data_IF_296417494590
#
_entry.id   IF_296417494590
#
_cell.length_a   1.000
_cell.length_b   1.000
_cell.length_c   1.000
_cell.angle_alpha   90.00
_cell.angle_beta   90.00
_cell.angle_gamma   90.00
#
_symmetry.space_group_name_H-M   'P 1'
#
loop_
_entity.id
_entity.type
_entity.pdbx_description
1 polymer ?
#
# COMPACT_ATOMS: atom_id res chain seq x y z
N UNK A 1 9.02 58.43 57.95
CA UNK A 1 9.67 57.26 57.68
C UNK A 1 8.73 56.22 58.44
N UNK A 2 7.76 55.55 57.82
CA UNK A 2 7.17 54.31 57.49
C UNK A 2 7.26 53.55 56.93
N UNK A 3 7.13 52.40 57.01
CA UNK A 3 7.44 51.35 55.75
C UNK A 3 6.61 50.72 55.11
N UNK A 4 7.06 50.50 53.51
CA UNK A 4 7.04 49.61 52.50
C UNK A 4 5.81 48.73 52.53
N UNK A 5 4.91 48.42 52.06
CA UNK A 5 4.49 47.45 50.81
C UNK A 5 4.33 46.45 51.49
N UNK A 6 2.98 45.72 51.67
CA UNK A 6 2.63 44.55 51.79
C UNK A 6 1.92 44.58 50.94
N UNK A 7 2.50 43.74 49.84
CA UNK A 7 1.32 43.37 48.08
C UNK A 7 1.98 42.64 46.81
N UNK A 8 3.13 41.73 47.65
CA UNK A 8 4.01 41.14 46.26
C UNK A 8 3.59 39.53 46.60
N UNK A 9 2.90 38.97 47.37
CA UNK A 9 3.03 37.48 47.79
C UNK A 9 1.76 36.48 47.33
N UNK A 10 1.27 37.15 45.92
CA UNK A 10 -0.10 36.01 45.61
C UNK A 10 0.22 36.39 43.70
N UNK A 11 1.07 36.72 43.56
CA UNK A 11 1.23 36.72 42.00
C UNK A 11 2.25 35.62 40.85
N UNK A 12 3.39 35.10 42.00
CA UNK A 12 4.09 34.09 42.19
C UNK A 12 3.39 32.34 41.68
N UNK A 13 2.54 31.91 42.17
CA UNK A 13 2.58 30.97 42.03
C UNK A 13 1.38 29.87 40.97
N UNK A 14 1.05 30.83 39.70
CA UNK A 14 0.54 30.39 38.87
C UNK A 14 1.40 30.19 37.47
N UNK A 15 2.79 30.13 37.68
CA UNK A 15 3.32 30.07 35.92
C UNK A 15 4.59 28.66 36.39
N UNK A 16 4.36 27.71 37.02
CA UNK A 16 5.71 26.74 37.25
C UNK A 16 4.32 25.51 37.68
N UNK A 17 3.46 25.14 36.97
CA UNK A 17 3.26 23.89 36.45
C UNK A 17 3.44 23.65 35.46
N UNK A 18 4.47 22.54 35.43
CA UNK A 18 5.45 21.99 33.44
C UNK A 18 4.64 21.63 33.14
N UNK A 19 4.12 22.02 32.31
CA UNK A 19 3.42 21.02 31.08
C UNK A 19 4.11 19.56 30.66
N UNK A 20 4.86 19.41 31.33
CA UNK A 20 5.58 17.72 31.16
C UNK A 20 4.79 16.80 31.39
N UNK A 21 4.12 16.48 32.49
CA UNK A 21 3.32 15.28 32.77
C UNK A 21 2.21 15.30 31.63
N UNK A 22 2.01 16.24 30.94
CA UNK A 22 0.48 16.61 29.88
C UNK A 22 1.58 16.49 28.81
N UNK A 23 2.58 16.73 28.35
CA UNK A 23 3.36 16.13 27.44
C UNK A 23 3.61 14.74 27.16
N UNK A 24 4.41 14.29 28.58
CA UNK A 24 4.43 12.66 28.73
C UNK A 24 3.31 11.84 27.75
N UNK A 25 2.08 12.45 28.82
CA UNK A 25 0.76 12.00 28.30
C UNK A 25 0.57 11.50 26.80
N UNK A 26 0.75 12.36 26.56
CA UNK A 26 0.04 12.81 25.20
C UNK A 26 1.32 12.18 24.00
N UNK A 27 2.77 11.83 24.43
CA UNK A 27 3.64 11.12 23.77
C UNK A 27 3.71 9.73 24.02
N UNK A 28 2.87 9.32 24.95
CA UNK A 28 2.58 7.82 25.43
C UNK A 28 1.85 7.30 24.68
N UNK A 29 0.81 8.09 24.45
CA UNK A 29 -0.96 8.09 23.61
C UNK A 29 -0.50 7.88 21.92
N UNK A 30 0.17 8.89 21.39
CA UNK A 30 0.86 9.07 20.11
C UNK A 30 1.47 7.83 19.93
N UNK A 31 2.42 7.19 20.69
CA UNK A 31 3.02 5.89 20.83
C UNK A 31 2.42 4.94 20.68
N UNK A 32 1.59 4.69 21.78
CA UNK A 32 0.61 3.29 21.56
C UNK A 32 -0.19 3.70 20.48
N UNK A 33 -0.80 4.73 19.38
CA UNK A 33 -1.20 4.74 18.48
C UNK A 33 -1.14 4.65 17.30
N UNK A 34 0.42 4.97 17.48
CA UNK A 34 1.35 4.19 16.17
C UNK A 34 1.29 2.85 16.47
N UNK A 35 1.76 2.13 17.40
CA UNK A 35 1.84 0.96 17.34
C UNK A 35 0.80 0.20 17.31
N UNK A 36 -0.58 0.32 17.79
CA UNK A 36 -1.84 -0.08 17.11
C UNK A 36 -2.14 0.06 15.64
N UNK A 37 -1.77 0.80 15.20
CA UNK A 37 -1.58 1.30 13.69
C UNK A 37 -0.58 0.49 12.92
N UNK A 38 0.60 -0.18 13.14
CA UNK A 38 1.26 -0.53 12.72
C UNK A 38 1.24 -2.29 12.97
N UNK A 39 0.30 -2.90 13.99
CA UNK A 39 -0.14 -3.92 14.47
C UNK A 39 -1.19 -4.13 13.40
N UNK A 40 -2.07 -3.62 12.74
CA UNK A 40 -3.14 -3.54 12.28
C UNK A 40 -2.77 -3.46 10.94
N UNK A 41 -2.10 -2.71 10.84
CA UNK A 41 -1.36 -2.78 8.84
C UNK A 41 -0.59 -4.03 8.45
N UNK A 42 0.45 -4.57 9.61
CA UNK A 42 1.12 -6.02 9.66
C UNK A 42 0.13 -6.92 9.45
N UNK A 43 -1.18 -7.04 9.92
CA UNK A 43 -2.64 -7.74 10.16
C UNK A 43 -2.79 -7.79 8.85
N UNK A 44 -3.27 -6.70 7.84
CA UNK A 44 -4.18 -6.46 6.81
C UNK A 44 -2.69 -7.16 5.35
N UNK A 45 -1.53 -6.44 5.15
CA UNK A 45 -1.11 -7.09 4.73
C UNK A 45 -0.84 -9.14 4.76
N UNK A 46 -0.70 -9.40 5.68
CA UNK A 46 -0.46 -10.93 6.20
C UNK A 46 -1.88 -11.30 5.47
N UNK A 47 -3.56 -10.75 5.87
CA UNK A 47 -3.99 -11.48 5.43
C UNK A 47 -4.22 -11.49 3.80
N UNK A 48 -4.03 -10.30 3.52
CA UNK A 48 -3.82 -10.35 1.90
C UNK A 48 -3.26 -11.30 1.12
N UNK A 49 -1.71 -11.26 1.69
CA UNK A 49 -1.05 -12.02 1.25
C UNK A 49 -1.01 -13.83 1.19
N UNK A 50 -2.33 -14.05 2.29
CA UNK A 50 -2.53 -15.59 2.82
C UNK A 50 -3.89 -15.64 1.88
N UNK A 51 -4.83 -15.08 1.57
CA UNK A 51 -5.61 -14.94 0.71
C UNK A 51 -5.35 -15.03 -1.08
N UNK A 52 -4.31 -14.44 -1.23
CA UNK A 52 -3.75 -14.12 -2.30
C UNK A 52 -3.26 -15.62 -2.46
N UNK A 53 -2.36 -16.40 -1.95
CA UNK A 53 -1.56 -17.40 -1.82
C UNK A 53 -2.57 -18.55 -1.86
N UNK A 54 -3.46 -18.50 -0.70
CA UNK A 54 -4.38 -19.66 -1.11
C UNK A 54 -5.23 -19.75 -2.73
N UNK A 55 -5.19 -18.82 -2.97
CA UNK A 55 -6.13 -18.29 -4.57
C UNK A 55 -5.23 -19.12 -5.48
N UNK A 56 -3.81 -18.49 -6.10
CA UNK A 56 -2.67 -19.75 -6.21
C UNK A 56 -2.43 -20.58 -6.28
N UNK A 57 -2.77 -21.30 -4.88
CA UNK A 57 -2.54 -22.41 -4.78
C UNK A 57 -3.57 -23.57 -4.97
N UNK A 58 -5.01 -22.80 -5.63
CA UNK A 58 -5.80 -23.69 -5.90
C UNK A 58 -6.41 -24.08 -7.19
N UNK A 59 -5.43 -23.07 -8.03
CA UNK A 59 -5.40 -22.52 -9.56
C UNK A 59 -4.47 -22.38 -10.39
N UNK A 60 -3.32 -23.34 -9.62
CA UNK A 60 -1.68 -23.29 -9.98
C UNK A 60 -1.51 -23.02 -11.29
N UNK A 61 -1.65 -23.33 -12.38
CA UNK A 61 -1.39 -22.84 -13.24
C UNK A 61 -2.27 -22.07 -14.35
N UNK A 62 -3.34 -21.37 -14.44
CA UNK A 62 -4.55 -20.38 -14.97
C UNK A 62 -4.63 -19.19 -14.41
N UNK A 63 -4.27 -19.10 -13.25
CA UNK A 63 -3.89 -17.58 -12.58
C UNK A 63 -2.99 -17.09 -12.53
N UNK A 64 -2.21 -15.66 -12.96
CA UNK A 64 -1.62 -14.94 -12.67
C UNK A 64 -1.31 -14.12 -11.09
N UNK A 65 -0.37 -14.29 -10.99
CA UNK A 65 0.01 -13.24 -9.43
C UNK A 65 -0.72 -12.09 -9.48
N UNK A 66 -0.52 -11.50 -10.19
CA UNK A 66 -1.91 -10.12 -10.14
C UNK A 66 -3.06 -10.67 -10.13
N UNK A 67 -3.63 -11.20 -10.78
CA UNK A 67 -5.12 -11.70 -10.01
C UNK A 67 -5.52 -12.04 -8.99
N UNK A 68 -4.66 -12.93 -8.48
CA UNK A 68 -4.75 -13.61 -7.22
C UNK A 68 -4.62 -12.25 -6.19
N UNK A 69 -3.46 -10.99 -6.42
CA UNK A 69 -4.00 -10.27 -5.23
C UNK A 69 -4.75 -9.25 -5.55
N UNK A 70 -5.31 -8.81 -6.78
CA UNK A 70 -6.50 -8.46 -6.99
C UNK A 70 -8.01 -8.72 -6.56
N UNK A 71 -7.97 -9.94 -6.28
CA UNK A 71 -9.59 -10.59 -5.75
C UNK A 71 -9.18 -10.73 -3.99
N UNK A 72 -7.39 -11.09 -3.95
CA UNK A 72 -7.64 -11.07 -2.29
C UNK A 72 -7.55 -9.74 -1.93
N UNK A 73 -8.41 -9.01 -2.64
CA UNK A 73 -8.85 -7.33 -2.31
C UNK A 73 -7.25 -6.18 -1.94
N UNK A 74 -6.34 -6.92 -3.18
CA UNK A 74 -5.41 -5.65 -2.47
C UNK A 74 -5.36 -4.03 -2.62
N UNK A 75 -6.57 -3.79 -3.64
CA UNK A 75 -6.91 -2.39 -3.59
C UNK A 75 -7.56 -1.92 -2.35
N UNK A 76 -8.04 -2.60 -1.14
CA UNK A 76 -7.91 -2.39 0.58
C UNK A 76 -6.87 -2.13 1.39
N UNK A 77 -5.36 -2.15 0.54
CA UNK A 77 -4.26 -1.74 1.47
C UNK A 77 -4.45 -0.51 1.42
N UNK A 78 -3.54 0.40 2.55
CA UNK A 78 -3.59 2.08 2.87
C UNK A 78 -3.10 2.24 1.73
N UNK A 79 -2.00 1.91 1.30
CA UNK A 79 -0.85 2.46 0.74
C UNK A 79 0.13 1.49 -0.23
N UNK A 80 0.54 2.13 -1.33
CA UNK A 80 1.75 0.94 -2.50
C UNK A 80 3.19 0.51 -1.46
N UNK A 81 3.25 1.09 -0.43
CA UNK A 81 4.35 0.62 0.30
C UNK A 81 3.42 -1.28 0.82
N UNK A 82 2.15 -0.97 1.55
CA UNK A 82 1.75 -2.13 1.56
C UNK A 82 1.71 -2.80 0.57
N UNK A 83 1.11 -2.69 -0.45
CA UNK A 83 1.17 -3.25 -1.59
C UNK A 83 2.29 -4.21 -2.06
N UNK A 84 3.31 -3.60 -1.77
CA UNK A 84 4.79 -3.65 -2.16
C UNK A 84 5.17 -4.82 -1.31
N UNK A 85 5.04 -4.62 0.18
CA UNK A 85 5.38 -5.60 0.71
C UNK A 85 4.55 -7.39 0.59
N UNK A 86 3.24 -7.14 0.22
CA UNK A 86 2.01 -8.10 -0.42
C UNK A 86 3.15 -8.83 -1.96
N UNK A 87 3.52 -8.11 -2.62
CA UNK A 87 3.94 -8.71 -3.63
C UNK A 87 5.41 -9.27 -3.77
N UNK A 88 6.47 -8.63 -2.69
CA UNK A 88 7.19 -9.20 -1.98
C UNK A 88 6.88 -10.48 -1.49
N UNK A 89 6.29 -10.91 -0.40
CA UNK A 89 5.86 -12.19 0.17
C UNK A 89 5.21 -13.10 -0.84
N UNK A 90 4.56 -12.92 -1.59
CA UNK A 90 4.06 -13.78 -3.09
C UNK A 90 5.43 -13.82 -3.64
N UNK A 91 6.25 -13.20 -4.32
CA UNK A 91 7.46 -13.32 -4.97
C UNK A 91 8.24 -14.58 -3.89
N UNK A 92 8.32 -14.02 -2.78
CA UNK A 92 9.02 -15.03 -1.77
C UNK A 92 8.33 -16.42 -1.70
N UNK A 93 7.27 -16.62 -1.63
CA UNK A 93 6.54 -17.91 -1.51
C UNK A 93 6.52 -18.53 -3.10
N UNK A 94 7.23 -18.14 -3.92
CA UNK A 94 8.07 -18.72 -5.27
C UNK A 94 6.87 -18.73 -6.34
N UNK A 95 5.96 -17.51 -6.35
CA UNK A 95 5.34 -16.96 -7.42
C UNK A 95 5.87 -16.30 -8.02
N UNK A 96 5.03 -16.02 -9.14
CA UNK A 96 5.53 -14.53 -10.19
C UNK A 96 5.15 -12.89 -9.18
N UNK A 97 5.95 -12.06 -9.28
CA UNK A 97 5.37 -10.78 -8.93
C UNK A 97 4.65 -10.35 -9.49
N UNK A 98 3.65 -9.90 -8.54
CA UNK A 98 2.40 -9.33 -9.19
C UNK A 98 2.47 -8.46 -10.28
N UNK A 99 3.14 -7.23 -10.52
CA UNK A 99 3.36 -6.12 -11.62
C UNK A 99 4.51 -6.50 -12.18
N UNK A 100 4.93 -8.04 -12.42
CA UNK A 100 5.99 -8.38 -13.38
C UNK A 100 5.72 -7.66 -14.53
N UNK A 101 6.63 -7.84 -15.71
CA UNK A 101 6.18 -7.15 -16.88
C UNK A 101 5.64 -5.80 -17.11
N UNK A 102 4.95 -5.42 -15.66
CA UNK A 102 4.08 -3.65 -15.99
C UNK A 102 4.61 -2.63 -15.66
N UNK A 103 5.72 -3.27 -14.87
CA UNK A 103 6.13 -1.99 -13.44
C UNK A 103 8.01 -2.29 -14.34
N UNK A 104 8.62 -1.29 -14.15
CA UNK A 104 7.99 0.03 -14.13
C UNK A 104 7.22 0.89 -14.96
N UNK A 105 7.37 -0.33 -16.16
CA UNK A 105 7.11 1.09 -17.60
C UNK A 105 5.76 0.97 -17.57
N UNK A 106 4.84 0.08 -17.37
CA UNK A 106 3.21 1.12 -17.57
C UNK A 106 2.60 1.25 -16.50
N UNK A 107 3.04 0.70 -15.33
CA UNK A 107 2.44 1.18 -13.98
C UNK A 107 3.24 1.24 -13.16
N UNK A 108 4.28 2.42 -12.47
CA UNK A 108 4.98 2.46 -11.60
C UNK A 108 4.50 2.60 -10.38
N UNK A 109 5.60 2.23 -9.01
CA UNK A 109 5.57 1.69 -7.84
C UNK A 109 4.53 2.30 -7.54
N UNK A 110 4.97 4.24 -7.33
CA UNK A 110 3.83 4.78 -6.72
C UNK A 110 2.45 4.82 -7.56
N UNK A 111 2.51 4.45 -8.34
CA UNK A 111 0.95 4.24 -8.95
C UNK A 111 0.30 3.18 -8.16
N UNK A 112 0.74 1.84 -7.63
CA UNK A 112 0.46 0.61 -7.53
C UNK A 112 -1.34 0.29 -7.04
N UNK A 113 -1.49 0.89 -5.96
CA UNK A 113 -2.33 1.19 -5.31
C UNK A 113 -4.09 1.95 -6.70
N UNK A 114 -3.57 2.92 -6.61
CA UNK A 114 -4.29 3.23 -7.49
C UNK A 114 -4.78 2.78 -8.89
N UNK A 115 -3.88 1.83 -9.33
CA UNK A 115 -3.99 1.26 -10.51
C UNK A 115 -4.64 -0.11 -10.12
N UNK A 116 -4.85 -0.40 -8.80
CA UNK A 116 -5.30 -1.65 -8.26
C UNK A 116 -7.07 -1.20 -8.43
N UNK A 117 -7.19 0.00 -7.81
CA UNK A 117 -8.50 0.87 -7.90
C UNK A 117 -9.15 0.78 -8.62
N UNK A 118 -8.47 1.05 -10.18
CA UNK A 118 -8.58 1.46 -11.67
C UNK A 118 -9.26 -0.06 -12.45
N UNK A 119 -8.36 -0.94 -11.68
CA UNK A 119 -8.73 -2.24 -12.61
C UNK A 119 -10.28 -2.86 -11.53
N UNK A 120 -10.28 -2.58 -10.07
CA UNK A 120 -11.40 -3.17 -9.78
C UNK A 120 -12.50 -2.32 -10.13
N UNK A 121 -12.52 -1.06 -10.34
CA UNK A 121 -13.69 -0.64 -11.04
C UNK A 121 -14.19 -0.18 -12.31
N UNK A 122 -12.99 -0.62 -13.27
CA UNK A 122 -13.43 -0.44 -14.91
C UNK A 122 -14.19 -1.46 -15.19
N UNK A 123 -15.70 -1.03 -15.81
CA UNK A 123 -16.75 -1.82 -16.48
C UNK A 123 -16.44 -3.02 -17.16
N UNK A 124 -15.04 -3.20 -17.90
CA UNK A 124 -14.73 -4.07 -18.97
C UNK A 124 -13.52 -4.55 -18.42
N UNK A 125 -12.96 -5.17 -17.61
CA UNK A 125 -12.10 -5.86 -16.84
C UNK A 125 -12.50 -6.41 -15.98
N UNK A 126 -12.39 -7.98 -16.41
CA UNK A 126 -12.58 -8.65 -15.32
C UNK A 126 -11.31 -9.17 -14.53
N UNK A 127 -11.29 -8.51 -13.56
CA UNK A 127 -10.16 -8.73 -12.58
C UNK A 127 -9.66 -10.27 -12.46
N UNK A 128 -10.83 -11.05 -12.38
CA UNK A 128 -11.02 -12.69 -11.69
C UNK A 128 -10.40 -13.26 -13.02
N UNK A 129 -10.46 -12.67 -14.37
CA UNK A 129 -10.12 -13.80 -15.72
C UNK A 129 -9.59 -13.03 -16.79
N UNK A 130 -8.82 -13.53 -17.48
CA UNK A 130 -8.06 -13.34 -18.57
C UNK A 130 -6.82 -12.47 -19.07
N UNK A 131 -6.69 -11.41 -19.49
CA UNK A 131 -5.66 -10.39 -19.56
C UNK A 131 -5.61 -9.41 -19.94
N UNK A 132 -7.37 -8.96 -19.43
CA UNK A 132 -7.54 -7.55 -19.29
C UNK A 132 -6.72 -6.38 -18.64
N UNK A 133 -6.06 -7.02 -17.33
CA UNK A 133 -5.33 -5.86 -16.54
C UNK A 133 -3.99 -5.44 -17.44
N UNK A 134 -3.26 -6.68 -18.57
CA UNK A 134 -2.13 -6.26 -19.52
C UNK A 134 -2.75 -4.59 -20.59
N UNK A 135 -4.20 -4.61 -20.78
CA UNK A 135 -4.55 -3.61 -21.78
C UNK A 135 -4.59 -2.29 -21.12
N UNK A 136 -5.39 -2.65 -19.70
CA UNK A 136 -5.63 -1.69 -18.85
C UNK A 136 -4.16 -0.81 -18.23
N UNK A 137 -3.00 -1.67 -18.04
CA UNK A 137 -1.93 -1.08 -17.91
C UNK A 137 -1.42 -0.29 -19.22
N UNK A 138 -1.58 -0.76 -20.25
CA UNK A 138 -1.12 0.07 -21.68
C UNK A 138 -2.42 1.31 -21.46
N UNK A 139 -3.00 1.03 -21.30
CA UNK A 139 -4.16 2.47 -21.49
C UNK A 139 -3.89 3.38 -19.96
N UNK A 140 -3.77 2.99 -18.83
CA UNK A 140 -3.11 3.21 -17.51
C UNK A 140 -2.05 4.08 -18.20
N UNK A 141 -0.84 3.85 -18.64
CA UNK A 141 -0.09 4.30 -18.92
C UNK A 141 0.19 5.44 -20.19
N UNK A 142 -0.93 5.15 -21.11
CA UNK A 142 -1.58 6.54 -22.16
C UNK A 142 -2.36 7.85 -21.06
N UNK A 143 -3.39 7.55 -20.06
CA UNK A 143 -3.87 8.08 -19.70
C UNK A 143 -2.89 9.29 -18.62
N UNK A 144 -1.97 8.51 -18.46
CA UNK A 144 -0.85 9.27 -17.55
C UNK A 144 0.38 9.74 -17.59
N UNK A 145 0.22 9.66 -19.14
CA UNK A 145 1.60 10.14 -20.35
C UNK A 145 2.90 9.59 -19.96
N UNK A 146 2.90 8.30 -19.13
CA UNK A 146 4.07 7.72 -18.91
C UNK A 146 5.36 7.29 -20.47
N UNK A 147 5.96 7.38 -20.46
CA UNK A 147 7.10 7.00 -21.79
C UNK A 147 7.07 5.93 -22.27
N UNK A 148 6.79 5.35 -23.36
CA UNK A 148 7.42 3.38 -23.69
C UNK A 148 8.64 3.09 -22.88
N UNK A 149 8.21 2.23 -22.10
CA UNK A 149 9.54 1.48 -21.75
C UNK A 149 10.46 1.32 -23.05
N UNK A 150 12.16 1.12 -22.92
CA UNK A 150 13.03 1.17 -23.38
C UNK A 150 12.78 0.21 -24.33
N UNK A 151 12.37 -1.03 -23.32
CA UNK A 151 12.31 -2.62 -23.87
C UNK A 151 11.10 -3.09 -24.03
N UNK A 152 9.95 -2.35 -24.80
CA UNK A 152 8.76 -3.44 -25.21
C UNK A 152 9.05 -4.86 -24.86
N UNK A 153 10.43 -5.46 -25.02
CA UNK A 153 10.70 -7.01 -24.73
C UNK A 153 9.97 -7.56 -23.59
N UNK A 154 9.94 -7.59 -22.44
CA UNK A 154 9.17 -7.65 -21.60
C UNK A 154 8.07 -7.67 -21.18
N UNK A 155 7.43 -6.84 -21.82
CA UNK A 155 5.87 -6.73 -21.87
C UNK A 155 5.36 -7.70 -22.99
N UNK A 156 5.97 -7.29 -23.96
CA UNK A 156 5.50 -8.51 -25.56
C UNK A 156 6.00 -10.01 -24.60
N UNK A 157 6.68 -10.21 -24.06
CA UNK A 157 7.10 -11.61 -23.34
C UNK A 157 6.44 -12.34 -22.43
N UNK A 158 6.22 -11.30 -21.25
CA UNK A 158 5.13 -11.36 -20.39
C UNK A 158 3.48 -11.71 -21.27
N UNK A 159 3.50 -10.72 -22.21
CA UNK A 159 2.05 -11.05 -22.86
C UNK A 159 2.13 -12.35 -24.04
N UNK A 160 3.40 -12.95 -24.17
CA UNK A 160 3.42 -13.68 -24.87
C UNK A 160 3.77 -15.10 -24.18
N UNK A 161 4.16 -15.43 -23.19
CA UNK A 161 4.35 -15.86 -22.03
C UNK A 161 3.02 -16.53 -21.29
N UNK A 162 2.19 -15.40 -21.21
CA UNK A 162 0.68 -14.95 -20.73
C UNK A 162 -0.27 -15.97 -21.77
N UNK A 163 0.07 -15.59 -23.36
CA UNK A 163 -0.65 -15.43 -24.44
C UNK A 163 -0.18 -17.30 -24.63
N UNK A 164 0.89 -17.81 -24.74
CA UNK A 164 1.24 -19.25 -24.81
C UNK A 164 0.81 -20.25 -23.78
N UNK A 165 0.35 -19.73 -22.23
CA UNK A 165 -0.02 -20.78 -21.64
C UNK A 165 -1.26 -21.52 -21.55
#
# INVERSE_FOLDING_TARGET
MVPLLAGASVFLVRWFVSPYPIYMQIRRTLDTLTDTKKEERAKAIRACFERSAAILKQQHSVLLSFHALSRAEGHRLESNQEVAEVCDLIQEAGYDHPFEGISPGYVPEKDWLAFLNYVRHAPNINPEEGKDYLDAADRWRQDHGYPLPPDDADFVSLVERTLLR
#
